data_IF_112133743811
#
_entry.id   IF_112133743811
#
_cell.length_a   1.000
_cell.length_b   1.000
_cell.length_c   1.000
_cell.angle_alpha   90.00
_cell.angle_beta   90.00
_cell.angle_gamma   90.00
#
_symmetry.space_group_name_H-M   'P 1'
#
loop_
_entity.id
_entity.type
_entity.pdbx_description
1 polymer ?
#
# COMPACT_ATOMS: atom_id res chain seq x y z
N UNK A 1 -1.91 10.63 23.29
CA UNK A 1 -1.29 11.36 22.53
C UNK A 1 -1.66 10.90 21.41
N UNK A 2 -2.21 12.33 20.75
CA UNK A 2 -2.64 11.88 19.12
C UNK A 2 -1.09 12.37 18.36
N UNK A 3 -1.19 11.48 17.42
CA UNK A 3 -0.12 11.26 16.33
C UNK A 3 -0.75 11.90 15.04
N UNK A 4 -0.08 12.97 14.62
CA UNK A 4 -0.47 13.82 13.03
C UNK A 4 0.64 12.80 12.58
N UNK A 5 0.47 12.23 11.13
CA UNK A 5 1.02 12.33 10.21
C UNK A 5 1.21 12.62 8.96
N UNK A 6 2.37 13.68 8.43
CA UNK A 6 1.95 14.17 7.75
C UNK A 6 2.57 13.96 6.12
N UNK A 7 2.99 13.11 6.25
CA UNK A 7 3.34 12.75 4.61
C UNK A 7 4.07 11.27 4.75
N UNK A 8 3.65 10.85 3.69
CA UNK A 8 4.61 8.62 3.76
C UNK A 8 4.91 9.04 2.28
N UNK A 9 6.07 8.38 2.00
CA UNK A 9 6.17 8.28 0.35
C UNK A 9 6.33 6.36 0.24
N UNK A 10 6.54 5.73 -0.91
CA UNK A 10 6.57 4.41 -0.70
C UNK A 10 6.80 4.43 -2.43
N UNK A 11 8.46 3.89 -2.34
CA UNK A 11 9.48 3.64 -3.66
C UNK A 11 10.30 2.23 -3.79
N UNK A 12 10.05 1.97 -4.68
CA UNK A 12 10.46 1.12 -5.82
C UNK A 12 11.86 1.58 -6.31
N UNK A 13 13.05 1.27 -5.56
CA UNK A 13 14.23 1.86 -5.50
C UNK A 13 15.27 0.66 -6.30
N UNK A 14 14.86 -0.56 -6.71
CA UNK A 14 15.83 -0.98 -7.28
C UNK A 14 17.20 -1.03 -6.86
N UNK A 15 17.01 -1.02 -5.21
CA UNK A 15 18.86 -1.40 -4.93
C UNK A 15 19.18 0.04 -4.03
N UNK A 16 18.44 0.05 -2.66
CA UNK A 16 19.06 0.89 -1.84
C UNK A 16 20.64 1.32 -1.49
N UNK A 17 21.25 0.74 -1.82
CA UNK A 17 23.05 0.99 -1.08
C UNK A 17 23.26 1.55 -2.16
N UNK A 18 22.74 1.65 -3.82
CA UNK A 18 23.11 2.55 -4.37
C UNK A 18 22.98 3.87 -4.66
N UNK A 19 21.71 3.81 -4.07
CA UNK A 19 20.51 5.34 -4.01
C UNK A 19 21.44 6.50 -3.09
N UNK A 20 21.55 5.70 -2.00
CA UNK A 20 21.80 6.73 -0.76
C UNK A 20 23.63 7.11 -1.03
N UNK A 21 24.66 6.55 -2.02
CA UNK A 21 25.48 7.15 -2.31
C UNK A 21 24.79 8.63 -2.83
N UNK A 22 23.79 8.89 -3.62
CA UNK A 22 23.70 10.39 -3.89
C UNK A 22 22.69 10.90 -3.16
N UNK A 23 22.98 12.34 -2.20
CA UNK A 23 22.56 13.05 -1.20
C UNK A 23 21.46 13.41 -1.67
N UNK A 24 20.66 13.39 -3.29
CA UNK A 24 19.35 13.77 -3.48
C UNK A 24 18.47 12.97 -2.93
N UNK A 25 18.41 11.83 -2.92
CA UNK A 25 17.56 10.99 -2.43
C UNK A 25 17.01 10.96 -0.59
N UNK A 26 18.28 11.38 0.31
CA UNK A 26 18.26 11.89 1.39
C UNK A 26 17.05 13.04 1.57
N UNK A 27 17.49 14.11 0.90
CA UNK A 27 17.18 15.45 0.95
C UNK A 27 15.26 14.92 0.57
N UNK A 28 14.83 14.33 -0.75
CA UNK A 28 13.91 14.53 -1.01
C UNK A 28 12.77 13.43 0.33
N UNK A 29 13.78 12.15 0.74
CA UNK A 29 12.44 12.04 1.69
C UNK A 29 12.55 12.53 3.12
N UNK A 30 13.56 14.05 3.70
CA UNK A 30 13.80 14.04 4.77
C UNK A 30 12.65 14.80 5.25
N UNK A 31 11.06 15.11 4.67
CA UNK A 31 9.79 16.01 4.68
C UNK A 31 9.11 14.48 5.21
N UNK A 32 9.29 13.11 4.64
CA UNK A 32 7.81 12.34 5.12
C UNK A 32 8.55 11.52 6.38
N UNK A 33 7.57 11.35 7.03
CA UNK A 33 7.40 10.17 8.23
C UNK A 33 7.63 8.75 8.51
N UNK A 34 7.32 8.72 7.13
CA UNK A 34 7.13 7.02 6.35
C UNK A 34 8.15 6.79 5.02
N UNK A 35 8.78 6.08 5.48
CA UNK A 35 9.74 5.45 3.95
C UNK A 35 9.25 4.39 3.77
N UNK A 36 8.94 3.64 2.63
CA UNK A 36 8.46 2.17 2.40
C UNK A 36 9.41 2.21 0.62
N UNK A 37 10.55 1.29 0.90
CA UNK A 37 11.25 1.14 -0.33
C UNK A 37 11.62 -0.29 -0.24
N UNK A 38 10.54 -0.46 -1.74
CA UNK A 38 10.59 -2.05 -2.38
C UNK A 38 11.98 -2.28 -3.31
N UNK A 39 11.82 -3.25 -3.54
CA UNK A 39 13.08 -3.83 -4.45
C UNK A 39 14.44 -3.18 -3.67
N UNK A 40 14.83 -3.15 -1.76
CA UNK A 40 15.63 -2.68 -1.49
C UNK A 40 17.13 -3.54 -1.75
N UNK A 41 17.31 -4.65 -2.10
CA UNK A 41 18.07 -6.07 -2.65
C UNK A 41 19.46 -5.79 -1.28
N UNK A 42 18.68 -5.54 -0.08
CA UNK A 42 19.64 -6.37 1.02
C UNK A 42 19.84 -7.53 1.30
N UNK A 43 20.76 -7.38 2.04
CA UNK A 43 21.29 -9.03 3.24
C UNK A 43 21.32 -8.99 4.06
N UNK A 44 21.62 -9.63 5.13
CA UNK A 44 21.92 -9.90 6.15
C UNK A 44 23.36 -9.14 6.46
N UNK A 45 24.07 -8.68 5.88
CA UNK A 45 25.63 -7.81 6.19
C UNK A 45 25.61 -6.24 5.75
N UNK A 46 24.55 -6.15 4.78
CA UNK A 46 24.48 -4.59 4.59
C UNK A 46 23.50 -4.09 5.82
N UNK A 47 24.22 -2.59 5.98
CA UNK A 47 23.99 -1.79 7.04
C UNK A 47 23.68 -0.36 6.35
N UNK A 48 22.41 0.27 6.27
CA UNK A 48 21.76 1.23 5.85
C UNK A 48 21.56 1.90 6.70
N UNK A 49 21.70 3.06 7.07
CA UNK A 49 21.09 4.39 8.07
C UNK A 49 20.38 5.67 6.97
N UNK A 50 19.70 6.14 7.59
CA UNK A 50 18.89 6.97 6.62
C UNK A 50 18.70 8.36 7.86
N UNK A 51 19.18 9.75 8.50
CA UNK A 51 19.42 10.91 9.28
C UNK A 51 17.83 10.74 9.88
N UNK A 52 17.51 11.07 10.88
CA UNK A 52 16.43 10.95 11.90
C UNK A 52 15.57 10.20 11.81
N UNK A 53 15.76 8.81 10.93
CA UNK A 53 14.95 7.73 10.55
C UNK A 53 15.49 6.37 11.70
N UNK A 54 14.46 5.44 11.68
CA UNK A 54 15.04 4.12 12.92
C UNK A 54 14.21 3.37 11.65
N UNK A 55 15.35 2.37 11.17
CA UNK A 55 15.11 1.08 10.50
C UNK A 55 14.25 0.05 11.01
N UNK A 56 13.07 -0.26 10.32
CA UNK A 56 12.66 -1.34 10.97
C UNK A 56 13.49 -2.70 10.78
N UNK A 57 12.94 -3.80 10.84
CA UNK A 57 13.72 -4.94 10.64
C UNK A 57 13.60 -5.54 9.35
N UNK A 58 14.48 -5.36 7.65
CA UNK A 58 13.94 -5.53 6.69
C UNK A 58 13.43 -6.93 6.59
N UNK A 59 12.87 -7.25 5.54
CA UNK A 59 12.10 -8.26 4.86
C UNK A 59 13.13 -8.68 3.37
N UNK A 60 13.92 -9.23 3.60
CA UNK A 60 14.80 -9.48 2.87
C UNK A 60 14.39 -11.04 1.99
N UNK A 61 14.21 -10.90 0.73
CA UNK A 61 14.64 -12.22 -0.08
C UNK A 61 15.48 -13.36 0.36
N UNK A 62 15.06 -14.80 0.44
CA UNK A 62 15.76 -16.15 0.79
C UNK A 62 15.70 -17.03 -0.24
N UNK A 63 17.02 -17.11 -0.12
CA UNK A 63 17.55 -18.13 -1.13
C UNK A 63 17.96 -17.88 -2.95
N UNK A 64 17.67 -16.68 -3.14
CA UNK A 64 17.92 -15.95 -4.17
C UNK A 64 19.42 -16.32 -4.28
N UNK A 65 19.96 -16.12 -5.69
CA UNK A 65 21.79 -16.36 -5.39
C UNK A 65 22.23 -15.03 -6.07
N UNK A 66 21.29 -13.94 -5.86
CA UNK A 66 21.74 -12.84 -6.14
C UNK A 66 21.23 -12.20 -5.22
N UNK A 67 21.45 -10.70 -4.55
CA UNK A 67 20.55 -9.55 -4.07
C UNK A 67 19.38 -9.51 -4.94
N UNK A 68 18.20 -9.96 -4.63
CA UNK A 68 17.01 -9.67 -5.45
C UNK A 68 15.74 -9.13 -4.45
N UNK A 69 14.75 -8.39 -4.63
CA UNK A 69 13.48 -8.15 -4.33
C UNK A 69 13.75 -7.13 -3.10
N UNK A 70 13.28 -7.74 -1.80
CA UNK A 70 13.37 -7.23 -0.19
C UNK A 70 12.72 -5.93 -0.34
N UNK A 71 12.22 -5.66 1.08
CA UNK A 71 11.59 -4.38 1.75
C UNK A 71 12.20 -4.05 2.83
N UNK A 72 12.13 -2.76 2.88
CA UNK A 72 12.93 -1.67 4.14
C UNK A 72 11.95 -0.65 4.22
N UNK A 73 11.66 -0.68 5.52
CA UNK A 73 11.18 0.90 5.89
C UNK A 73 11.88 1.59 7.15
N UNK A 74 11.67 2.66 6.90
CA UNK A 74 12.02 3.96 7.67
C UNK A 74 11.06 4.55 8.10
N UNK A 75 11.06 5.28 9.58
CA UNK A 75 10.14 6.04 9.83
C UNK A 75 10.70 7.14 11.14
N UNK A 76 10.26 7.82 10.77
CA UNK A 76 11.04 9.43 11.75
C UNK A 76 10.95 8.78 13.53
N UNK A 77 11.95 9.39 13.99
CA UNK A 77 12.33 8.44 15.29
C UNK A 77 11.73 9.18 16.30
N UNK A 78 10.54 9.98 16.41
CA UNK A 78 9.33 10.40 16.82
C UNK A 78 8.26 9.64 16.81
N UNK A 79 8.18 8.73 16.07
CA UNK A 79 7.12 7.70 15.58
C UNK A 79 7.44 6.81 16.00
N UNK A 80 8.51 6.30 16.37
CA UNK A 80 9.11 4.66 16.55
C UNK A 80 8.49 4.39 17.50
N UNK A 81 8.52 4.88 18.98
CA UNK A 81 7.81 4.28 20.17
C UNK A 81 6.15 4.26 19.85
N UNK A 82 5.83 4.13 18.83
CA UNK A 82 4.19 3.82 18.70
C UNK A 82 4.11 2.91 17.33
N UNK A 83 5.30 2.15 16.82
CA UNK A 83 5.07 1.16 16.74
C UNK A 83 4.98 -0.25 16.79
N UNK A 84 4.41 -1.02 16.58
CA UNK A 84 4.35 -2.26 16.56
C UNK A 84 4.51 -2.99 15.06
N UNK A 85 6.08 -3.76 15.27
CA UNK A 85 6.47 -4.17 13.60
C UNK A 85 5.41 -5.99 14.01
N UNK A 86 5.07 -6.25 12.93
CA UNK A 86 4.25 -7.43 13.49
C UNK A 86 5.20 -8.92 12.79
N UNK A 87 4.90 -10.02 13.03
CA UNK A 87 5.69 -11.09 12.17
C UNK A 87 5.16 -11.33 11.00
N UNK A 88 5.82 -11.42 10.25
CA UNK A 88 5.65 -11.62 8.72
C UNK A 88 5.71 -13.37 8.06
N UNK A 89 4.98 -13.97 7.49
CA UNK A 89 5.17 -15.34 7.10
C UNK A 89 5.48 -15.30 5.76
N UNK A 90 5.24 -14.38 5.34
CA UNK A 90 6.13 -14.18 3.28
C UNK A 90 6.76 -12.95 3.52
N UNK A 91 7.73 -13.01 2.27
CA UNK A 91 8.78 -12.03 1.94
C UNK A 91 8.69 -10.96 1.28
N UNK A 92 7.10 -10.67 0.87
CA UNK A 92 6.45 -9.73 0.06
C UNK A 92 5.37 -8.66 0.52
N UNK A 93 5.44 -8.84 1.96
CA UNK A 93 4.24 -7.59 2.57
C UNK A 93 5.39 -7.36 3.89
N UNK A 94 5.62 -6.01 4.59
CA UNK A 94 6.45 -5.95 6.00
C UNK A 94 5.30 -5.30 6.40
N UNK A 95 4.70 -5.87 7.34
CA UNK A 95 3.69 -5.74 8.16
C UNK A 95 4.31 -4.71 9.77
N UNK A 96 3.66 -3.79 9.81
CA UNK A 96 3.79 -2.57 11.16
C UNK A 96 2.24 -1.91 11.45
N UNK A 97 2.19 -2.06 12.71
CA UNK A 97 0.77 -0.72 13.17
C UNK A 97 1.89 0.55 13.86
N UNK A 98 0.82 1.63 13.29
CA UNK A 98 1.15 2.90 13.89
C UNK A 98 -0.34 2.58 14.74
N UNK A 99 0.42 3.33 16.03
CA UNK A 99 -0.63 3.13 17.10
C UNK A 99 -0.93 4.92 17.25
N UNK A 100 -1.97 4.96 17.77
CA UNK A 100 -3.06 6.28 17.91
C UNK A 100 -2.51 7.75 16.85
N UNK A 101 -2.55 7.31 15.64
CA UNK A 101 -2.97 7.69 14.12
C UNK A 101 -4.49 8.60 14.27
N UNK A 102 -4.53 9.36 14.32
CA UNK A 102 -6.31 10.01 14.12
C UNK A 102 -6.88 9.48 15.41
N UNK A 103 -6.45 9.21 16.77
CA UNK A 103 -7.38 8.45 17.78
C UNK A 103 -7.75 7.01 17.13
N UNK A 104 -7.31 6.08 16.46
CA UNK A 104 -7.29 4.36 15.92
C UNK A 104 -5.75 3.82 15.58
N UNK A 105 -5.34 2.87 15.92
CA UNK A 105 -4.38 2.22 14.79
C UNK A 105 -4.81 2.03 13.67
N UNK A 106 -3.44 2.48 12.93
CA UNK A 106 -3.43 1.43 11.28
C UNK A 106 -2.50 0.62 10.96
N UNK A 107 -3.02 -0.26 10.56
CA UNK A 107 -1.97 -1.21 10.17
C UNK A 107 -1.30 -0.68 9.36
N UNK A 108 -0.20 -0.59 8.44
CA UNK A 108 0.32 -0.74 7.51
C UNK A 108 1.19 -1.81 6.61
N UNK A 109 0.87 -1.98 5.47
CA UNK A 109 1.35 -3.07 4.64
C UNK A 109 2.87 -2.60 3.40
N UNK A 110 3.52 -2.42 3.46
CA UNK A 110 4.87 -2.02 2.58
C UNK A 110 5.21 -3.38 1.76
N UNK A 111 4.27 -3.29 0.53
CA UNK A 111 4.14 -4.49 -0.42
C UNK A 111 5.07 -4.44 -1.74
N UNK A 112 5.71 -5.77 -1.64
CA UNK A 112 6.75 -6.16 -3.04
C UNK A 112 6.28 -7.41 -3.70
N UNK A 113 5.20 -7.19 -4.62
CA UNK A 113 5.45 -8.57 -5.23
C UNK A 113 5.84 -9.26 -6.60
N UNK A 114 6.52 -9.74 -6.85
CA UNK A 114 7.46 -10.36 -7.53
C UNK A 114 6.88 -10.08 -9.00
N UNK A 115 6.88 -9.42 -10.14
CA UNK A 115 6.36 -9.40 -11.74
C UNK A 115 5.92 -11.23 -12.03
N UNK A 116 4.52 -11.12 -12.21
CA UNK A 116 4.13 -12.33 -12.53
C UNK A 116 4.83 -13.30 -13.82
N UNK A 117 5.86 -13.47 -14.18
CA UNK A 117 6.75 -13.33 -14.90
C UNK A 117 8.29 -13.87 -14.76
N UNK A 118 8.14 -13.51 -13.45
CA UNK A 118 9.76 -13.73 -12.60
C UNK A 118 9.28 -15.36 -12.19
N UNK A 119 10.07 -16.01 -11.42
CA UNK A 119 10.54 -17.60 -11.06
C UNK A 119 9.83 -17.55 -10.24
N UNK A 120 9.71 -15.99 -9.45
CA UNK A 120 9.30 -15.73 -7.80
C UNK A 120 7.80 -15.85 -7.68
N UNK A 121 6.85 -15.43 -9.11
CA UNK A 121 5.85 -15.34 -9.22
C UNK A 121 4.34 -16.62 -8.37
N UNK A 122 3.51 -16.09 -7.92
CA UNK A 122 2.53 -17.05 -7.19
C UNK A 122 1.52 -16.09 -7.32
N UNK A 123 0.79 -16.42 -7.78
CA UNK A 123 -1.15 -15.87 -7.53
C UNK A 123 -1.39 -16.37 -6.03
N UNK A 124 -0.94 -17.35 -5.37
CA UNK A 124 -1.19 -17.46 -3.91
C UNK A 124 -0.48 -16.36 -2.91
N UNK A 125 -0.09 -15.66 -3.96
CA UNK A 125 0.88 -14.90 -2.93
C UNK A 125 -0.76 -13.78 -2.16
N UNK A 126 -1.47 -13.42 -3.12
CA UNK A 126 -2.75 -12.44 -1.98
C UNK A 126 -3.16 -13.07 -1.20
N UNK A 127 -3.51 -14.04 -1.40
CA UNK A 127 -4.15 -15.11 -0.66
C UNK A 127 -3.56 -15.53 0.43
N UNK A 128 -2.18 -15.35 0.57
CA UNK A 128 -1.28 -14.96 1.74
C UNK A 128 -1.37 -13.59 2.65
N UNK A 129 -1.33 -12.46 1.69
CA UNK A 129 -1.42 -11.29 2.17
C UNK A 129 -3.10 -10.79 2.75
N UNK A 130 -3.97 -11.34 2.23
CA UNK A 130 -5.58 -11.28 2.17
C UNK A 130 -5.60 -12.38 4.28
N UNK A 131 -4.84 -13.33 4.12
CA UNK A 131 -4.94 -14.09 5.62
C UNK A 131 -4.02 -13.00 6.50
N UNK A 132 -2.67 -12.62 5.94
CA UNK A 132 -2.17 -11.59 7.15
C UNK A 132 -2.86 -10.49 7.74
N UNK A 133 -3.84 -9.93 6.45
CA UNK A 133 -4.68 -8.79 6.89
C UNK A 133 -5.55 -8.85 7.87
N UNK A 134 -6.27 -10.15 7.32
CA UNK A 134 -7.47 -10.51 8.28
C UNK A 134 -7.06 -10.76 9.42
N UNK A 135 -5.58 -11.40 9.77
CA UNK A 135 -5.38 -11.72 11.36
C UNK A 135 -5.08 -10.73 11.78
N UNK A 136 -4.19 -9.74 11.42
CA UNK A 136 -3.74 -8.35 12.31
C UNK A 136 -4.81 -7.34 11.93
N UNK A 137 -5.37 -6.91 11.26
CA UNK A 137 -6.86 -6.00 10.82
C UNK A 137 -8.09 -5.94 12.18
N UNK A 138 -8.37 -7.52 11.98
CA UNK A 138 -9.39 -7.84 13.24
C UNK A 138 -8.69 -8.15 14.56
N UNK A 139 -7.93 -8.78 15.13
CA UNK A 139 -7.36 -8.99 15.96
C UNK A 139 -7.22 -7.62 16.78
N UNK A 140 -6.66 -6.53 16.35
CA UNK A 140 -5.56 -5.35 16.46
C UNK A 140 -7.40 -3.99 16.12
N UNK A 141 -8.37 -4.43 15.66
CA UNK A 141 -9.10 -3.26 15.03
C UNK A 141 -8.37 -2.24 14.16
N UNK A 142 -7.65 -2.85 13.48
CA UNK A 142 -6.69 -1.60 12.88
C UNK A 142 -7.60 -1.20 11.30
N UNK A 143 -7.95 0.14 11.01
CA UNK A 143 -7.59 0.48 9.95
C UNK A 143 -6.43 0.23 8.87
N UNK A 144 -6.60 0.02 7.45
CA UNK A 144 -5.77 -0.71 6.94
C UNK A 144 -5.05 0.05 5.58
N UNK A 145 -3.59 -0.06 5.79
CA UNK A 145 -3.13 1.00 4.43
C UNK A 145 -2.04 0.05 3.78
N UNK A 146 -2.13 0.10 2.66
CA UNK A 146 -0.90 -1.14 1.68
C UNK A 146 -0.48 0.01 0.81
N UNK A 147 0.94 -0.08 0.62
CA UNK A 147 1.68 0.89 0.06
C UNK A 147 2.90 0.13 -0.58
N UNK A 148 2.67 0.04 -2.04
CA UNK A 148 4.10 -0.49 -2.54
C UNK A 148 3.29 -1.03 -4.39
N UNK A 149 5.11 -1.88 -4.44
CA UNK A 149 4.64 -2.43 -5.98
C UNK A 149 4.07 -3.30 -5.83
N UNK A 150 2.93 -3.61 -6.72
CA UNK A 150 2.14 -5.09 -6.61
C UNK A 150 2.19 -5.60 -8.05
N UNK A 151 2.95 -5.18 -8.51
CA UNK A 151 3.20 -5.61 -9.67
C UNK A 151 1.91 -5.99 -11.00
N UNK A 152 0.84 -5.63 -10.26
CA UNK A 152 -0.80 -5.60 -11.27
C UNK A 152 -1.41 -4.95 -11.53
N UNK A 153 -1.56 -5.22 -13.00
CA UNK A 153 -2.37 -4.19 -13.95
C UNK A 153 -3.81 -4.36 -13.50
N UNK A 154 -4.34 -2.63 -12.86
CA UNK A 154 -6.13 -2.91 -13.26
C UNK A 154 -6.46 -2.47 -14.06
N UNK A 155 -6.48 -1.87 -14.82
CA UNK A 155 -6.57 -1.07 -15.54
C UNK A 155 -7.66 0.55 -14.99
N UNK A 156 -9.27 0.06 -15.31
CA UNK A 156 -9.85 1.37 -15.13
C UNK A 156 -10.70 0.05 -14.19
N UNK A 157 -10.92 -0.49 -13.78
CA UNK A 157 -11.67 -1.80 -13.18
C UNK A 157 -11.83 -1.14 -11.41
N UNK A 158 -13.16 -1.39 -11.55
CA UNK A 158 -13.75 -1.42 -10.15
C UNK A 158 -13.22 -1.87 -9.10
N UNK A 159 -12.60 -1.49 -8.33
CA UNK A 159 -11.79 -2.07 -6.80
C UNK A 159 -12.88 -1.99 -5.76
N UNK A 160 -14.54 -2.26 -5.72
CA UNK A 160 -15.70 -2.10 -5.02
C UNK A 160 -16.34 -2.93 -5.78
N UNK A 161 -17.49 -3.32 -4.55
CA UNK A 161 -18.51 -4.10 -4.96
C UNK A 161 -20.20 -2.92 -5.04
N UNK A 162 -20.71 -2.76 -5.72
CA UNK A 162 -22.03 -1.63 -5.84
C UNK A 162 -23.45 -2.65 -5.54
N UNK A 163 -23.90 -2.73 -4.75
CA UNK A 163 -25.33 -3.05 -3.86
C UNK A 163 -25.73 -2.25 -5.42
N UNK A 164 -26.74 -3.42 -6.45
CA UNK A 164 -27.50 -2.95 -6.73
C UNK A 164 -28.76 -2.65 -6.14
N UNK A 165 -29.50 -1.49 -6.80
CA UNK A 165 -30.57 -0.48 -5.73
C UNK A 165 -31.64 -2.01 -6.09
N UNK A 166 -31.78 -2.38 -6.69
CA UNK A 166 -33.29 -3.70 -7.31
C UNK A 166 -32.83 -5.20 -6.50
N UNK A 167 -31.89 -4.92 -6.31
CA UNK A 167 -31.67 -6.16 -4.94
C UNK A 167 -31.85 -6.01 -3.24
N UNK A 168 -30.92 -4.63 -3.47
CA UNK A 168 -31.65 -4.10 -2.08
C UNK A 168 -33.14 -3.93 -2.16
N UNK A 169 -33.86 -3.98 -3.03
CA UNK A 169 -35.53 -2.92 -2.53
C UNK A 169 -36.40 -4.55 -2.76
N UNK A 170 -35.74 -5.21 -3.50
CA UNK A 170 -36.02 -6.92 -3.85
C UNK A 170 -36.22 -8.11 -2.86
N UNK A 171 -34.96 -7.39 -2.16
CA UNK A 171 -34.54 -8.63 -0.80
C UNK A 171 -34.96 -8.11 1.07
N UNK A 172 -35.88 -6.98 0.36
CA UNK A 172 -36.27 -6.05 2.18
C UNK A 172 -35.69 -6.31 2.82
N UNK A 173 -33.67 -6.09 2.29
CA UNK A 173 -32.42 -5.59 3.02
C UNK A 173 -32.44 -4.28 3.98
N UNK A 174 -33.77 -4.43 5.32
CA UNK A 174 -33.39 -3.53 5.97
C UNK A 174 -32.69 -2.88 6.66
N UNK A 175 -32.54 -1.37 6.90
CA UNK A 175 -31.51 -1.08 7.80
C UNK A 175 -30.25 -1.78 8.31
N UNK A 176 -30.75 -2.21 9.28
CA UNK A 176 -29.55 -3.04 10.23
C UNK A 176 -29.16 -4.01 9.20
N UNK A 177 -29.54 -4.92 7.83
CA UNK A 177 -28.80 -6.08 7.45
C UNK A 177 -28.30 -5.24 6.77
N UNK A 178 -28.41 -4.07 6.05
CA UNK A 178 -27.20 -2.95 5.61
C UNK A 178 -25.92 -2.66 6.20
N UNK A 179 -26.58 -2.78 7.82
CA UNK A 179 -25.68 -2.44 8.76
C UNK A 179 -24.46 -3.68 8.52
N UNK A 180 -25.57 -4.92 8.79
CA UNK A 180 -24.46 -5.99 9.61
C UNK A 180 -23.55 -6.88 8.00
N UNK A 181 -23.56 -5.67 6.80
CA UNK A 181 -22.74 -6.59 5.32
C UNK A 181 -21.42 -5.77 5.47
N UNK A 182 -21.43 -4.50 6.18
CA UNK A 182 -20.13 -3.93 6.18
C UNK A 182 -19.78 -3.02 5.08
N UNK A 183 -20.92 -2.63 4.70
CA UNK A 183 -20.80 -2.24 3.36
C UNK A 183 -20.50 -0.77 3.14
N UNK A 184 -19.77 0.09 3.21
CA UNK A 184 -19.42 1.40 2.98
C UNK A 184 -20.03 1.85 2.47
N UNK A 185 -20.82 3.06 2.44
CA UNK A 185 -21.36 4.14 2.02
C UNK A 185 -20.89 5.23 1.13
N UNK A 186 -19.88 4.78 0.46
CA UNK A 186 -18.53 5.39 -0.04
C UNK A 186 -19.69 7.03 -0.47
N UNK A 187 -20.59 6.94 -0.79
CA UNK A 187 -21.35 8.77 -1.11
C UNK A 187 -21.31 9.59 0.11
N UNK A 188 -21.72 8.46 1.21
CA UNK A 188 -21.81 9.25 2.46
C UNK A 188 -20.77 9.93 3.16
N UNK A 189 -19.72 8.83 2.50
CA UNK A 189 -18.36 9.39 2.83
C UNK A 189 -17.44 10.62 1.77
N UNK A 190 -18.34 10.77 1.20
CA UNK A 190 -18.08 11.78 -0.05
C UNK A 190 -17.01 11.10 -1.27
N UNK A 191 -16.58 9.93 -0.99
CA UNK A 191 -15.70 9.29 -1.86
C UNK A 191 -16.04 9.01 -3.03
N UNK A 192 -15.06 8.96 -4.11
CA UNK A 192 -15.15 9.61 -5.63
C UNK A 192 -15.31 7.59 -5.81
N UNK A 193 -15.99 6.81 -6.46
CA UNK A 193 -16.78 5.86 -6.38
C UNK A 193 -15.69 5.14 -7.98
N UNK A 194 -15.33 6.11 -8.93
CA UNK A 194 -14.45 6.16 -10.21
C UNK A 194 -13.81 6.47 -10.07
N UNK A 195 -12.55 5.48 -10.00
CA UNK A 195 -10.89 6.06 -10.45
C UNK A 195 -10.55 5.78 -12.02
N UNK A 196 -9.29 6.83 -11.86
CA UNK A 196 -8.73 6.78 -13.50
C UNK A 196 -7.31 6.47 -13.22
N UNK A 197 -6.61 5.77 -14.38
CA UNK A 197 -6.07 5.10 -14.59
C UNK A 197 -5.27 5.17 -16.42
N UNK A 198 -3.94 5.94 -16.30
CA UNK A 198 -3.18 6.07 -17.60
C UNK A 198 -3.30 4.74 -18.55
N UNK A 199 -3.04 3.41 -17.15
CA UNK A 199 -2.57 2.16 -17.69
C UNK A 199 -3.63 1.42 -17.73
N UNK A 200 -3.89 1.13 -18.68
CA UNK A 200 -5.69 0.72 -19.84
C UNK A 200 -5.45 -0.94 -19.38
N UNK A 201 -4.08 -1.33 -18.93
CA UNK A 201 -3.83 -2.84 -19.11
C UNK A 201 -4.75 -3.53 -18.06
N UNK A 202 -5.14 -4.60 -17.69
CA UNK A 202 -5.54 -5.63 -16.46
C UNK A 202 -4.81 -7.18 -17.29
N UNK A 203 -4.24 -7.87 -16.17
CA UNK A 203 -3.68 -9.01 -15.93
C UNK A 203 -3.96 -9.77 -14.83
N UNK A 204 -3.80 -11.14 -14.57
CA UNK A 204 -3.91 -12.25 -13.55
C UNK A 204 -3.51 -11.55 -12.08
N UNK A 205 -2.83 -10.77 -12.30
CA UNK A 205 -2.54 -9.91 -10.47
C UNK A 205 -3.43 -8.91 -10.19
N UNK A 206 -3.54 -8.34 -11.45
CA UNK A 206 -4.59 -6.99 -11.57
C UNK A 206 -6.03 -7.73 -10.84
N UNK A 207 -6.35 -8.60 -11.72
CA UNK A 207 -7.77 -9.13 -11.11
C UNK A 207 -7.76 -9.72 -10.06
N UNK A 208 -6.53 -10.57 -9.24
CA UNK A 208 -7.05 -10.87 -7.70
C UNK A 208 -6.82 -9.92 -6.46
N UNK A 209 -6.22 -8.50 -7.22
CA UNK A 209 -5.78 -7.46 -6.62
C UNK A 209 -7.16 -6.71 -5.77
N UNK A 210 -7.60 -6.41 -7.30
CA UNK A 210 -8.91 -6.04 -7.57
C UNK A 210 -10.04 -6.98 -6.70
N UNK A 211 -9.88 -8.55 -6.39
CA UNK A 211 -10.92 -8.97 -5.66
C UNK A 211 -10.50 -8.50 -4.53
N UNK A 212 -9.14 -8.79 -3.77
CA UNK A 212 -8.90 -8.55 -2.49
C UNK A 212 -9.15 -6.84 -2.05
N UNK A 213 -9.32 -6.34 -2.70
CA UNK A 213 -9.92 -4.63 -2.61
C UNK A 213 -11.35 -5.04 -2.03
N UNK A 214 -12.41 -5.61 -3.02
CA UNK A 214 -13.65 -6.53 -2.81
C UNK A 214 -13.79 -6.85 -1.35
N UNK A 215 -12.93 -7.69 -1.13
CA UNK A 215 -13.03 -8.70 -0.60
C UNK A 215 -13.30 -8.18 1.03
N UNK A 216 -12.09 -7.56 1.25
CA UNK A 216 -11.27 -6.82 1.91
C UNK A 216 -12.43 -5.53 2.73
N UNK A 217 -13.04 -4.47 1.46
CA UNK A 217 -13.38 -3.72 1.21
C UNK A 217 -12.20 -2.50 1.60
N UNK A 218 -11.24 -2.90 0.74
CA UNK A 218 -10.34 -1.79 0.55
C UNK A 218 -10.18 -0.99 -0.31
N UNK A 219 -10.00 0.45 -1.14
CA UNK A 219 -9.75 1.27 -1.74
C UNK A 219 -8.52 1.48 -2.59
N UNK A 220 -8.41 1.54 -4.04
CA UNK A 220 -7.28 2.15 -4.55
C UNK A 220 -7.48 3.73 -4.69
N UNK A 221 -6.56 4.34 -3.99
CA UNK A 221 -6.17 5.47 -3.88
C UNK A 221 -5.87 6.50 -5.10
N UNK A 222 -4.80 5.48 -6.33
CA UNK A 222 -4.61 5.85 -7.42
C UNK A 222 -5.35 6.74 -8.24
N UNK A 223 -5.66 7.64 -9.08
CA UNK A 223 -6.94 7.77 -9.75
C UNK A 223 -7.50 8.37 -9.29
N UNK A 224 -8.03 8.80 -7.68
CA UNK A 224 -9.30 8.83 -7.48
C UNK A 224 -8.84 10.28 -6.31
N UNK A 225 -8.06 10.19 -5.58
CA UNK A 225 -7.47 11.21 -4.91
C UNK A 225 -6.89 12.51 -5.16
N UNK A 226 -6.98 13.75 -4.52
CA UNK A 226 -6.25 15.28 -4.97
C UNK A 226 -5.15 15.19 -6.14
N UNK A 227 -4.41 14.90 -6.31
CA UNK A 227 -3.63 15.66 -7.34
C UNK A 227 -3.64 14.72 -8.82
N UNK A 228 -3.80 13.54 -8.59
CA UNK A 228 -3.77 12.16 -8.83
C UNK A 228 -5.35 11.86 -9.42
N UNK A 229 -6.05 12.55 -8.86
CA UNK A 229 -7.99 12.44 -9.32
C UNK A 229 -8.08 12.28 -10.63
N UNK A 230 -8.48 11.57 -11.33
CA UNK A 230 -8.93 11.73 -12.48
C UNK A 230 -8.37 11.53 -14.07
N UNK A 231 -6.97 11.11 -13.11
CA UNK A 231 -5.70 11.19 -13.70
C UNK A 231 -5.22 9.52 -13.80
N UNK A 232 -4.80 9.45 -12.68
CA UNK A 232 -4.10 7.83 -12.53
C UNK A 232 -3.03 7.73 -13.29
N UNK A 233 -1.78 8.82 -12.64
CA UNK A 233 -0.49 8.90 -13.42
C UNK A 233 0.49 7.25 -13.45
N UNK A 234 1.31 7.51 -14.08
CA UNK A 234 1.80 6.10 -14.57
C UNK A 234 2.66 5.94 -13.07
N UNK A 235 3.20 4.61 -12.70
CA UNK A 235 3.98 4.99 -10.97
C UNK A 235 5.26 4.42 -11.56
N UNK A 236 5.34 3.67 -12.74
CA UNK A 236 6.74 3.26 -13.25
C UNK A 236 7.44 3.51 -14.28
N UNK A 237 8.64 3.66 -14.88
CA UNK A 237 9.28 4.45 -15.95
C UNK A 237 8.33 4.98 -16.83
N UNK A 238 7.40 5.22 -17.12
CA UNK A 238 6.17 6.43 -17.58
C UNK A 238 5.61 5.27 -18.30
N UNK A 239 5.45 3.96 -18.12
CA UNK A 239 4.61 3.21 -18.83
C UNK A 239 3.62 2.42 -18.40
N UNK A 240 3.60 2.57 -16.63
CA UNK A 240 2.37 1.52 -16.02
C UNK A 240 2.31 2.12 -14.63
N UNK A 241 0.64 1.59 -14.28
CA UNK A 241 0.72 1.52 -12.95
C UNK A 241 0.85 0.58 -12.25
N UNK A 242 1.64 0.13 -11.16
CA UNK A 242 1.45 -0.95 -10.79
C UNK A 242 2.52 -0.81 -9.19
N UNK A 243 2.88 1.04 -9.03
CA UNK A 243 2.87 0.85 -7.47
C UNK A 243 1.04 1.80 -6.73
N UNK A 244 1.43 0.80 -5.65
CA UNK A 244 -0.20 1.45 -5.53
C UNK A 244 -0.33 1.84 -3.67
N UNK A 245 -1.29 3.14 -3.84
CA UNK A 245 -2.04 3.04 -2.13
C UNK A 245 -3.42 2.52 -2.12
N UNK A 246 -3.30 2.09 -1.11
CA UNK A 246 -4.80 0.86 -1.39
C UNK A 246 -5.21 0.87 0.26
N UNK A 247 -6.39 1.53 1.03
CA UNK A 247 -6.33 2.02 1.91
C UNK A 247 -8.31 1.21 2.84
N UNK A 248 -8.54 1.44 3.84
CA UNK A 248 -9.78 1.39 4.46
C UNK A 248 -10.50 2.59 3.56
N UNK A 249 -11.92 3.01 3.49
CA UNK A 249 -12.22 3.89 3.03
C UNK A 249 -12.12 5.12 4.03
N UNK A 250 -12.69 4.54 5.12
CA UNK A 250 -12.74 5.95 6.30
C UNK A 250 -11.07 6.76 6.57
N UNK A 251 -10.19 5.90 5.85
CA UNK A 251 -8.87 6.38 5.90
C UNK A 251 -8.57 7.91 4.96
N UNK A 252 -9.65 7.63 3.94
CA UNK A 252 -10.10 8.59 2.70
C UNK A 252 -10.18 10.31 3.35
N UNK A 253 -10.93 10.05 4.32
CA UNK A 253 -11.55 10.98 4.74
C UNK A 253 -10.63 11.93 5.36
N UNK A 254 -9.15 11.51 6.01
CA UNK A 254 -8.26 12.00 6.41
C UNK A 254 -6.96 12.11 6.05
N UNK A 255 -7.20 11.96 4.90
CA UNK A 255 -5.94 12.78 3.73
C UNK A 255 -6.18 13.60 3.33
N UNK A 256 -5.00 14.32 3.39
CA UNK A 256 -4.45 16.23 3.21
C UNK A 256 -4.62 15.79 1.67
N UNK A 257 -3.63 15.43 1.13
CA UNK A 257 -2.96 15.15 0.11
C UNK A 257 -2.34 13.72 -0.42
N UNK A 258 -2.73 13.52 -1.70
CA UNK A 258 -2.18 12.66 -2.47
C UNK A 258 -1.40 13.19 -4.01
N UNK A 259 -0.63 12.74 -4.22
CA UNK A 259 0.17 12.35 -5.78
C UNK A 259 1.10 11.22 -5.73
N UNK A 260 1.00 11.18 -7.18
CA UNK A 260 2.10 10.90 -7.80
C UNK A 260 3.30 11.28 -8.07
N UNK A 261 4.46 10.97 -7.72
CA UNK A 261 5.43 11.77 -8.24
C UNK A 261 6.03 11.42 -9.20
N UNK A 262 6.59 12.24 -10.06
CA UNK A 262 7.74 12.56 -11.40
C UNK A 262 8.42 11.28 -11.34
N UNK A 263 8.12 10.37 -12.59
CA UNK A 263 9.61 9.61 -12.43
C UNK A 263 11.01 10.06 -12.18
N UNK A 264 11.91 9.65 -11.18
CA UNK A 264 13.22 9.60 -11.20
C UNK A 264 14.51 8.48 -11.67
N UNK A 265 14.95 8.74 -12.51
CA UNK A 265 16.10 8.02 -12.85
C UNK A 265 17.15 7.78 -11.88
N UNK A 266 17.13 8.66 -10.94
CA UNK A 266 18.50 8.81 -9.82
C UNK A 266 18.08 7.63 -8.55
N UNK A 267 16.47 8.48 -8.31
CA UNK A 267 15.86 6.74 -7.30
C UNK A 267 15.31 5.80 -7.79
N UNK A 268 15.61 5.37 -8.69
CA UNK A 268 15.22 3.97 -9.89
C UNK A 268 16.37 3.33 -10.38
#
# INVERSE_FOLDING_TARGET
>A
MLIQINQNISLNVCGIISKLKFPDLEEKCADYDILCFCESKLDNLDEVEFSNFVKLPPLNRKGAKHKSGGIVVFVKEFLYSNIEVLECSSENALWFIVNNILYEPVLFGACYIPPERSDYSSIDIFDVIETELLKYAVDKNCKVCLLGDFNAHTGKKDDFVEMNHYVSESAQLDKEIKQNFDFVDLDALGICKKRSSLDKSVDNYGNRLLLLCKDLNLLIANGRLFKDKNIGALTCKESTVVDYCIMSPELFTNILDFEILPYDPNAK
#
